data_IF_740671080514
#
_entry.id   IF_740671080514
#
_cell.length_a   1.000
_cell.length_b   1.000
_cell.length_c   1.000
_cell.angle_alpha   90.00
_cell.angle_beta   90.00
_cell.angle_gamma   90.00
#
_symmetry.space_group_name_H-M   'P 1'
#
loop_
_entity.id
_entity.type
_entity.pdbx_description
1 polymer ?
#
# COMPACT_ATOMS: atom_id res chain seq x y z
N UNK A 1 -24.10 1.81 -1.33
CA UNK A 1 -22.82 3.12 -0.72
C UNK A 1 -21.62 2.59 -1.12
N UNK A 2 -20.48 2.61 -1.94
CA UNK A 2 -19.47 1.96 -2.37
C UNK A 2 -18.48 2.51 -1.11
N UNK A 3 -18.85 1.84 0.53
CA UNK A 3 -17.26 2.53 0.89
C UNK A 3 -16.27 2.81 -0.02
N UNK A 4 -15.50 3.94 0.68
CA UNK A 4 -14.53 4.59 -0.23
C UNK A 4 -12.96 3.53 0.59
N UNK A 5 -12.02 2.98 -0.45
CA UNK A 5 -11.34 1.85 0.20
C UNK A 5 -10.03 3.07 0.56
N UNK A 6 -9.62 2.27 1.50
CA UNK A 6 -8.33 3.02 2.22
C UNK A 6 -7.06 2.83 1.44
N UNK A 7 -7.15 2.37 0.22
CA UNK A 7 -5.71 1.81 -1.05
C UNK A 7 -6.37 1.75 -2.08
N UNK A 8 -7.45 2.95 -2.31
CA UNK A 8 -7.50 3.03 -3.66
C UNK A 8 -6.88 3.08 -4.96
N UNK A 9 -5.59 2.93 -4.90
CA UNK A 9 -4.75 2.70 -5.50
C UNK A 9 -3.79 1.48 -5.80
N UNK A 10 -3.63 1.40 -4.71
CA UNK A 10 -3.07 -0.32 -4.57
C UNK A 10 -4.39 -1.64 -4.74
N UNK A 11 -5.34 -1.26 -4.76
CA UNK A 11 -6.68 -2.12 -4.71
C UNK A 11 -7.16 -2.25 -6.55
N UNK A 12 -6.48 -0.94 -7.28
CA UNK A 12 -6.26 -1.01 -8.92
C UNK A 12 -5.51 -1.54 -9.39
N UNK A 13 -4.25 -2.02 -8.63
CA UNK A 13 -3.38 -2.73 -9.31
C UNK A 13 -3.36 -4.36 -9.36
N UNK A 14 -3.45 -4.70 -10.19
CA UNK A 14 -3.69 -6.41 -11.02
C UNK A 14 -2.64 -6.65 -11.12
N UNK A 15 -1.77 -6.05 -11.78
CA UNK A 15 -0.09 -6.58 -12.58
C UNK A 15 0.38 -5.55 -12.41
N UNK A 16 1.74 -5.85 -12.71
CA UNK A 16 3.08 -4.89 -12.36
C UNK A 16 3.32 -3.71 -13.58
N UNK A 17 2.23 -3.93 -14.84
CA UNK A 17 2.24 -3.19 -15.55
C UNK A 17 1.32 -2.02 -15.35
N UNK A 18 0.17 -2.19 -14.58
CA UNK A 18 -0.68 -1.46 -14.15
C UNK A 18 0.00 0.09 -13.79
N UNK A 19 1.38 -0.07 -13.01
CA UNK A 19 1.88 0.99 -12.59
C UNK A 19 2.54 1.99 -13.55
N UNK A 20 2.64 1.62 -14.25
CA UNK A 20 3.50 1.80 -15.88
C UNK A 20 2.77 3.22 -16.12
N UNK A 21 1.33 3.54 -16.22
CA UNK A 21 0.51 4.68 -16.75
C UNK A 21 0.50 5.27 -15.33
N UNK A 22 0.90 5.31 -14.43
CA UNK A 22 0.66 6.25 -12.75
C UNK A 22 1.44 7.13 -13.34
N UNK A 23 1.40 8.74 -12.56
CA UNK A 23 2.00 9.60 -12.78
C UNK A 23 2.87 9.46 -11.70
N UNK A 24 3.68 10.16 -11.24
CA UNK A 24 4.49 10.34 -10.18
C UNK A 24 3.85 10.36 -9.19
N UNK A 25 3.01 11.34 -8.64
CA UNK A 25 2.21 11.62 -7.65
C UNK A 25 1.59 9.98 -7.59
N UNK A 26 0.34 9.89 -8.10
CA UNK A 26 -0.07 8.05 -7.97
C UNK A 26 1.07 7.21 -8.03
N UNK A 27 2.14 7.22 -7.76
CA UNK A 27 3.16 6.32 -7.38
C UNK A 27 3.56 6.54 -6.45
N UNK A 28 4.10 7.70 -5.52
CA UNK A 28 4.17 8.01 -4.17
C UNK A 28 3.30 7.70 -3.32
N UNK A 29 1.65 7.96 -3.90
CA UNK A 29 0.54 7.75 -3.14
C UNK A 29 0.78 5.69 -2.66
N UNK A 30 0.32 5.34 -4.08
CA UNK A 30 0.57 3.77 -4.05
C UNK A 30 1.45 3.35 -3.29
N UNK A 31 3.02 4.19 -3.52
CA UNK A 31 3.97 3.20 -2.40
C UNK A 31 4.03 3.43 -0.82
N UNK A 32 3.07 4.67 -0.17
CA UNK A 32 2.42 4.80 0.87
C UNK A 32 1.69 4.35 0.98
N UNK A 33 0.58 3.51 0.29
CA UNK A 33 -0.73 2.37 0.66
C UNK A 33 -0.07 1.03 1.03
N UNK A 34 1.15 0.56 -0.49
CA UNK A 34 1.48 -0.45 0.43
C UNK A 34 2.15 -0.49 1.52
N UNK A 35 3.20 0.47 1.87
CA UNK A 35 3.48 0.43 2.65
C UNK A 35 2.87 -0.17 4.12
N UNK A 36 1.39 1.12 4.19
CA UNK A 36 0.69 1.49 5.38
C UNK A 36 0.10 -0.32 5.59
N UNK A 37 -0.47 -0.87 4.27
CA UNK A 37 -1.15 -2.53 4.20
C UNK A 37 -0.42 -3.50 4.49
N UNK A 38 1.30 -3.46 4.27
CA UNK A 38 2.09 -3.96 4.59
C UNK A 38 2.49 -4.04 5.85
N UNK A 39 2.83 -2.96 6.66
CA UNK A 39 2.18 -2.76 7.80
C UNK A 39 1.87 -2.78 9.01
N UNK A 40 0.09 -2.72 8.83
CA UNK A 40 -0.71 -3.70 9.35
C UNK A 40 -1.02 -4.65 9.13
N UNK A 41 -0.64 -5.73 7.98
CA UNK A 41 -0.88 -6.78 7.73
C UNK A 41 0.35 -7.61 8.70
N UNK A 42 1.37 -7.11 8.65
CA UNK A 42 2.23 -7.89 9.95
C UNK A 42 1.80 -7.41 11.12
N UNK A 43 1.50 -5.80 11.72
CA UNK A 43 0.89 -5.89 13.04
C UNK A 43 0.21 -6.98 13.50
N UNK A 44 -1.48 -7.40 12.92
CA UNK A 44 -1.95 -8.38 13.21
C UNK A 44 -1.55 -9.48 13.55
N UNK A 45 -0.55 -9.93 13.04
CA UNK A 45 -0.22 -11.49 13.55
C UNK A 45 0.78 -11.63 14.36
N UNK A 46 1.31 -10.78 15.02
CA UNK A 46 2.11 -10.83 15.79
C UNK A 46 3.65 -10.24 15.84
N UNK A 47 3.18 -9.21 17.42
CA UNK A 47 4.45 -8.40 16.62
C UNK A 47 6.04 -8.41 16.66
N UNK A 48 7.00 -7.42 16.62
CA UNK A 48 8.49 -7.18 16.33
C UNK A 48 8.54 -6.37 15.22
N UNK A 49 7.57 -6.51 14.39
CA UNK A 49 8.01 -6.19 12.46
C UNK A 49 8.04 -4.30 12.92
N UNK A 50 7.46 -3.99 13.18
CA UNK A 50 7.40 -2.23 13.48
C UNK A 50 9.00 -1.59 13.90
N UNK A 51 9.92 -3.00 14.31
CA UNK A 51 11.13 -2.14 14.93
C UNK A 51 12.52 -2.03 13.48
N UNK A 52 11.60 -3.28 12.42
CA UNK A 52 12.90 -3.42 11.11
C UNK A 52 12.39 -3.05 9.97
N UNK A 53 11.43 -1.83 9.73
CA UNK A 53 11.05 -1.14 8.77
C UNK A 53 11.94 -0.04 8.65
N UNK A 54 13.12 0.18 8.85
CA UNK A 54 13.90 1.08 8.90
C UNK A 54 13.07 2.76 8.45
N UNK A 55 13.18 3.27 9.11
CA UNK A 55 12.44 5.01 8.76
C UNK A 55 13.68 5.75 7.44
#
# INVERSE_FOLDING_TARGET
MVEKSKTPLLDSVRDPADIREFSVKQLKQLAKELRDDTVRSVSITGGHLGASLGV
#
